data_IF_822261160907
#
_entry.id   IF_822261160907
#
_cell.length_a   1.000
_cell.length_b   1.000
_cell.length_c   1.000
_cell.angle_alpha   90.00
_cell.angle_beta   90.00
_cell.angle_gamma   90.00
#
_symmetry.space_group_name_H-M   'P 1'
#
loop_
_entity.id
_entity.type
_entity.pdbx_description
1 polymer ?
#
# COMPACT_ATOMS: atom_id res chain seq x y z
N UNK A 1 -22.28 6.66 11.74
CA UNK A 1 -21.20 7.94 11.29
C UNK A 1 -22.30 8.83 11.95
N UNK A 2 -21.92 10.06 12.77
CA UNK A 2 -22.24 11.28 13.16
C UNK A 2 -21.68 12.45 12.99
N UNK A 3 -22.56 13.59 13.08
CA UNK A 3 -22.39 14.70 12.67
C UNK A 3 -21.69 15.31 11.01
N UNK A 4 -20.84 15.91 10.75
CA UNK A 4 -20.23 16.55 9.49
C UNK A 4 -19.95 15.33 8.66
N UNK A 5 -19.67 14.42 9.29
CA UNK A 5 -19.09 12.86 8.00
C UNK A 5 -20.84 12.52 7.64
N UNK A 6 -21.81 12.43 8.47
CA UNK A 6 -22.93 12.42 8.50
C UNK A 6 -23.77 13.04 7.29
N UNK A 7 -24.07 14.35 7.52
CA UNK A 7 -24.09 15.02 6.68
C UNK A 7 -23.63 15.11 4.78
N UNK A 8 -21.92 14.97 5.01
CA UNK A 8 -21.23 14.93 4.22
C UNK A 8 -22.17 13.47 3.08
N UNK A 9 -21.94 12.82 3.27
CA UNK A 9 -22.91 11.09 3.01
C UNK A 9 -23.94 11.31 2.74
N UNK A 10 -24.71 11.81 3.42
CA UNK A 10 -26.05 12.16 3.06
C UNK A 10 -26.25 12.93 2.04
N UNK A 11 -25.61 13.81 1.68
CA UNK A 11 -25.30 14.93 0.53
C UNK A 11 -24.46 14.13 -0.69
N UNK A 12 -23.71 13.05 -0.39
CA UNK A 12 -22.99 12.19 -1.74
C UNK A 12 -24.35 11.41 -2.46
N UNK A 13 -25.33 10.43 -1.36
CA UNK A 13 -25.96 9.65 -1.76
C UNK A 13 -27.29 10.44 -2.72
N UNK A 14 -27.41 11.49 -2.33
CA UNK A 14 -28.53 12.51 -2.80
C UNK A 14 -28.31 13.05 -4.34
N UNK A 15 -27.20 13.37 -4.05
CA UNK A 15 -26.37 13.76 -5.88
C UNK A 15 -25.84 12.56 -6.37
N UNK A 16 -25.66 11.07 -5.82
CA UNK A 16 -24.85 10.54 -6.96
C UNK A 16 -25.32 8.96 -6.44
N UNK A 17 -26.72 8.96 -5.79
CA UNK A 17 -26.76 7.41 -5.24
C UNK A 17 -26.26 6.63 -4.33
N UNK A 18 -26.47 5.68 -3.66
CA UNK A 18 -26.11 4.76 -2.54
C UNK A 18 -24.34 4.42 -3.37
N UNK A 19 -23.53 4.41 -2.93
CA UNK A 19 -22.76 4.07 -3.53
C UNK A 19 -22.20 2.09 -3.09
N UNK A 20 -22.25 1.36 -3.57
CA UNK A 20 -21.38 -0.34 -3.42
C UNK A 20 -20.72 -0.17 -2.05
N UNK A 21 -20.30 -1.33 -1.61
CA UNK A 21 -19.01 -1.30 -0.51
C UNK A 21 -17.92 -0.93 -0.60
N UNK A 22 -17.74 -1.32 -2.16
CA UNK A 22 -16.19 -0.77 -2.66
C UNK A 22 -16.25 0.68 -3.09
N UNK A 23 -16.99 1.10 -4.15
CA UNK A 23 -17.41 2.38 -4.32
C UNK A 23 -17.07 3.28 -3.10
N UNK A 24 -18.31 2.89 -1.38
CA UNK A 24 -18.11 3.67 -0.31
C UNK A 24 -16.80 4.03 0.27
N UNK A 25 -15.70 2.65 0.35
CA UNK A 25 -14.68 2.87 0.76
C UNK A 25 -13.46 3.02 0.13
N UNK A 26 -13.55 3.57 -1.35
CA UNK A 26 -12.88 4.57 -2.05
C UNK A 26 -13.55 5.44 -1.65
N UNK A 27 -14.21 6.51 -1.48
CA UNK A 27 -14.92 7.80 -1.40
C UNK A 27 -14.70 8.22 -0.14
N UNK A 28 -14.95 7.36 1.16
CA UNK A 28 -14.22 7.62 2.28
C UNK A 28 -12.85 8.10 2.27
N UNK A 29 -11.75 7.40 1.62
CA UNK A 29 -10.58 7.20 1.84
C UNK A 29 -10.44 8.05 1.31
N UNK A 30 -10.84 9.06 -0.09
CA UNK A 30 -10.51 10.51 -0.88
C UNK A 30 -10.77 11.78 0.44
N UNK A 31 -11.93 11.54 1.13
CA UNK A 31 -12.22 12.80 1.51
C UNK A 31 -11.52 12.48 3.11
N UNK A 32 -11.12 11.68 3.79
CA UNK A 32 -10.56 11.82 5.18
C UNK A 32 -9.34 11.73 5.19
N UNK A 33 -8.69 10.67 4.46
CA UNK A 33 -7.10 10.61 3.93
C UNK A 33 -6.30 10.97 2.62
N UNK A 34 -6.86 12.07 2.05
CA UNK A 34 -6.79 12.51 1.13
C UNK A 34 -6.21 11.29 -0.28
N UNK A 35 -7.16 10.41 -0.13
CA UNK A 35 -5.66 9.12 -0.57
C UNK A 35 -6.16 9.39 -2.28
N UNK A 36 -5.71 9.84 -2.92
CA UNK A 36 -5.67 9.79 -4.62
C UNK A 36 -5.31 8.61 -5.53
N UNK A 37 -5.73 7.99 -6.18
CA UNK A 37 -4.95 6.74 -6.35
C UNK A 37 -3.21 6.90 -7.58
N UNK A 38 -3.07 8.42 -7.75
CA UNK A 38 -2.18 8.87 -8.59
C UNK A 38 -0.64 9.06 -7.11
N UNK A 39 -1.46 9.80 -5.98
CA UNK A 39 -0.31 10.28 -4.99
C UNK A 39 -0.15 8.26 -4.63
N UNK A 40 -1.02 8.02 -4.42
CA UNK A 40 -0.65 6.18 -3.86
C UNK A 40 0.46 5.48 -4.65
N UNK A 41 0.20 5.39 -5.72
CA UNK A 41 1.21 4.96 -6.70
C UNK A 41 2.26 5.67 -6.82
N UNK A 42 2.55 6.95 -7.12
CA UNK A 42 3.71 7.82 -6.42
C UNK A 42 4.64 7.21 -5.53
N UNK A 43 3.72 7.58 -3.97
CA UNK A 43 4.62 7.26 -2.96
C UNK A 43 5.30 5.85 -2.77
N UNK A 44 4.09 4.58 -3.00
CA UNK A 44 4.82 3.50 -3.91
C UNK A 44 5.61 2.90 -4.19
N UNK A 45 6.05 4.01 -5.27
CA UNK A 45 6.83 3.84 -6.23
C UNK A 45 8.43 4.53 -6.08
N UNK A 46 8.42 5.76 -5.23
CA UNK A 46 9.42 5.71 -4.51
C UNK A 46 9.51 5.52 -3.09
N UNK A 47 9.08 4.20 -2.85
CA UNK A 47 9.08 4.03 -1.20
C UNK A 47 10.73 3.07 -1.67
N UNK A 48 11.80 3.29 -0.61
CA UNK A 48 13.04 3.04 -0.28
C UNK A 48 13.49 3.07 1.30
N UNK A 49 13.99 1.74 1.27
CA UNK A 49 14.53 1.68 2.47
C UNK A 49 15.72 2.71 2.94
N UNK A 50 15.14 3.65 4.20
CA UNK A 50 16.03 4.74 4.76
C UNK A 50 16.51 4.28 6.09
N UNK A 51 16.03 3.67 7.10
CA UNK A 51 15.99 3.57 8.27
C UNK A 51 16.30 1.93 8.13
N UNK A 52 15.96 1.27 8.99
CA UNK A 52 15.51 0.22 9.37
C UNK A 52 14.53 -0.82 8.88
N UNK A 53 14.99 -2.06 8.54
CA UNK A 53 13.61 -3.08 7.61
C UNK A 53 12.50 -3.20 8.09
N UNK A 54 11.93 -2.92 9.33
CA UNK A 54 10.62 -3.20 10.14
C UNK A 54 9.87 -1.85 9.62
N UNK A 55 10.32 -0.52 9.78
CA UNK A 55 9.72 0.91 9.23
C UNK A 55 9.59 0.78 8.16
N UNK A 56 10.28 0.21 6.93
CA UNK A 56 10.15 0.54 5.79
C UNK A 56 9.25 -1.00 5.44
N UNK A 57 9.26 -2.05 5.91
CA UNK A 57 7.87 -3.15 5.63
C UNK A 57 6.78 -2.35 6.46
N UNK A 58 6.54 -1.87 7.36
CA UNK A 58 5.24 -1.49 7.76
C UNK A 58 4.50 -0.30 6.62
N UNK A 59 6.03 0.16 6.40
CA UNK A 59 5.54 1.30 5.13
C UNK A 59 4.71 1.29 4.10
N UNK A 60 5.69 -0.47 3.68
CA UNK A 60 5.04 -0.65 2.51
C UNK A 60 3.86 -1.46 2.24
N UNK A 61 3.58 -2.53 3.48
CA UNK A 61 2.27 -2.94 3.85
C UNK A 61 1.19 -2.27 3.81
N UNK A 62 1.50 -0.81 4.38
CA UNK A 62 0.52 0.46 4.19
C UNK A 62 -0.02 0.68 2.96
N UNK A 63 0.87 0.70 2.27
CA UNK A 63 0.83 1.24 1.10
C UNK A 63 0.39 -0.08 0.03
N UNK A 64 0.27 -0.83 0.24
CA UNK A 64 0.39 -2.13 -0.38
C UNK A 64 -1.39 -2.17 -0.27
N UNK A 65 -1.73 -2.03 0.83
CA UNK A 65 -3.25 -1.71 0.99
C UNK A 65 -4.01 -1.05 0.31
N UNK A 66 -3.74 0.30 0.36
CA UNK A 66 -3.90 1.08 -0.69
C UNK A 66 -3.79 1.00 -2.36
N UNK A 67 -2.82 0.25 -2.29
CA UNK A 67 -2.98 -0.69 -3.91
C UNK A 67 -3.80 -1.33 -4.33
N UNK A 68 -4.21 -2.47 -3.73
CA UNK A 68 -5.54 -3.31 -3.71
C UNK A 68 -6.71 -2.79 -3.58
N UNK A 69 -7.14 -1.48 -3.12
CA UNK A 69 -8.22 -0.69 -2.68
C UNK A 69 -8.28 -0.53 -4.38
N UNK A 70 -7.44 0.38 -5.27
CA UNK A 70 -7.93 0.50 -6.60
C UNK A 70 -7.86 -0.53 -7.49
N UNK A 71 -6.51 -1.78 -7.36
CA UNK A 71 -6.13 -2.60 -7.91
C UNK A 71 -6.20 -3.68 -7.18
N UNK A 72 -7.57 -4.89 -7.26
CA UNK A 72 -7.06 -6.59 -6.71
C UNK A 72 -6.84 -7.65 -7.19
N UNK A 73 -6.19 -7.23 -8.49
CA UNK A 73 -5.28 -8.08 -9.39
C UNK A 73 -4.07 -8.11 -9.33
N UNK A 74 -3.27 -7.18 -7.97
CA UNK A 74 -1.54 -7.17 -7.78
C UNK A 74 -1.53 -8.65 -6.86
N UNK A 75 -0.45 -9.46 -7.65
CA UNK A 75 -0.14 -10.35 -6.73
C UNK A 75 0.94 -10.42 -6.07
N UNK A 76 1.32 -11.01 -5.00
CA UNK A 76 2.43 -11.60 -3.61
C UNK A 76 3.68 -11.34 -4.45
N UNK A 77 3.73 -12.00 -6.02
CA UNK A 77 4.85 -11.61 -6.64
C UNK A 77 5.35 -10.16 -6.49
N UNK A 78 4.24 -9.00 -7.42
CA UNK A 78 4.51 -7.94 -7.64
C UNK A 78 5.10 -7.16 -6.10
N UNK A 79 4.50 -7.50 -4.90
CA UNK A 79 5.19 -6.56 -4.04
C UNK A 79 6.09 -7.29 -3.72
N UNK A 80 6.52 -8.51 -3.49
CA UNK A 80 7.43 -8.96 -3.84
C UNK A 80 8.70 -8.58 -4.18
N UNK A 81 8.39 -8.39 -5.34
CA UNK A 81 9.60 -7.53 -6.47
C UNK A 81 9.64 -6.01 -5.91
N UNK A 82 8.88 -5.48 -5.65
CA UNK A 82 8.86 -4.07 -4.97
C UNK A 82 9.62 -3.89 -3.60
N UNK A 83 9.28 -5.30 -2.97
CA UNK A 83 9.93 -4.75 -1.72
C UNK A 83 11.51 -4.78 -1.69
N UNK A 84 11.84 -5.82 -2.33
CA UNK A 84 13.44 -5.90 -2.80
C UNK A 84 14.17 -4.52 -3.56
N UNK A 85 13.33 -4.28 -4.43
CA UNK A 85 13.78 -3.30 -4.99
C UNK A 85 14.18 -2.22 -4.61
N UNK A 86 13.68 -2.12 -3.38
CA UNK A 86 13.48 -0.86 -2.20
C UNK A 86 14.13 -0.72 -0.96
N UNK A 87 14.93 -2.26 -1.11
CA UNK A 87 15.74 -2.15 0.11
C UNK A 87 17.14 -1.35 -0.53
N UNK A 88 17.81 -1.18 0.64
CA UNK A 88 19.36 -0.82 0.19
C UNK A 88 20.16 -1.85 -0.33
N UNK A 89 20.98 -1.14 -1.08
CA UNK A 89 22.20 -2.35 -2.23
C UNK A 89 22.47 -3.08 -1.63
N UNK A 90 23.31 -2.89 -0.20
CA UNK A 90 23.89 -4.16 0.35
C UNK A 90 22.76 -5.44 0.80
N UNK A 91 21.69 -4.87 1.57
CA UNK A 91 20.38 -5.92 1.84
C UNK A 91 19.92 -6.30 0.42
N UNK A 92 19.99 -5.53 -0.71
CA UNK A 92 19.19 -6.11 -1.72
C UNK A 92 20.03 -7.15 -2.51
N UNK A 93 22.01 -7.34 -2.48
CA UNK A 93 22.52 -7.84 -2.95
C UNK A 93 22.69 -9.58 -2.69
N UNK A 94 22.22 -9.20 -1.05
CA UNK A 94 22.46 -10.32 -0.10
C UNK A 94 21.24 -11.04 -0.34
N UNK A 95 20.09 -10.22 -0.86
CA UNK A 95 18.83 -11.37 -0.97
C UNK A 95 18.56 -11.48 -2.19
N UNK A 96 18.99 -11.25 -3.17
CA UNK A 96 19.12 -11.52 -4.49
C UNK A 96 19.99 -12.72 -5.02
N UNK A 97 20.65 -13.09 -4.16
CA UNK A 97 22.05 -13.82 -3.90
C UNK A 97 21.22 -15.33 -3.67
N UNK A 98 20.19 -14.99 -2.68
CA UNK A 98 19.52 -15.91 -2.26
C UNK A 98 18.49 -16.74 -2.60
N UNK A 99 18.16 -15.84 -3.67
CA UNK A 99 16.72 -15.97 -4.86
C UNK A 99 15.46 -16.51 -4.05
N UNK A 100 15.10 -15.77 -3.20
CA UNK A 100 13.57 -15.99 -2.11
C UNK A 100 12.52 -16.46 -3.63
N UNK A 101 12.04 -17.34 -2.93
CA UNK A 101 10.63 -18.11 -3.68
C UNK A 101 9.15 -17.09 -3.30
N UNK A 102 9.32 -16.39 -1.95
CA UNK A 102 7.59 -15.73 -1.64
C UNK A 102 8.11 -14.55 -0.63
N UNK A 103 7.78 -13.97 0.11
CA UNK A 103 7.69 -12.29 0.35
C UNK A 103 7.95 -12.68 1.80
N UNK A 104 7.41 -13.59 2.54
CA UNK A 104 8.12 -14.06 4.11
C UNK A 104 9.69 -14.21 3.99
N UNK A 105 9.99 -15.12 3.39
CA UNK A 105 11.58 -15.03 2.67
C UNK A 105 12.48 -14.39 2.44
N UNK A 106 11.47 -13.53 1.75
CA UNK A 106 12.49 -12.19 1.50
C UNK A 106 12.61 -11.45 2.62
N UNK A 107 11.61 -11.06 3.60
CA UNK A 107 11.45 -10.41 4.81
C UNK A 107 12.71 -10.97 5.91
N UNK A 108 12.55 -12.24 6.10
CA UNK A 108 13.80 -13.13 6.54
C UNK A 108 15.24 -13.10 6.41
N UNK A 109 15.79 -12.46 5.12
CA UNK A 109 16.32 -12.41 4.64
C UNK A 109 17.32 -11.11 4.82
N UNK A 110 15.92 -10.23 4.45
CA UNK A 110 16.58 -9.16 4.45
C UNK A 110 16.93 -8.70 6.09
N UNK A 111 16.40 -9.49 6.99
CA UNK A 111 16.55 -8.87 8.79
C UNK A 111 17.86 -9.62 9.43
N UNK A 112 18.07 -10.66 8.40
CA UNK A 112 19.15 -10.95 9.08
C UNK A 112 21.06 -10.30 8.48
N UNK A 113 20.49 -9.29 7.89
CA UNK A 113 21.83 -8.31 7.06
C UNK A 113 21.21 -6.80 8.40
#
# INVERSE_FOLDING_TARGET
MQGRAELWYQGHVEKRGVPSWNELTVIVLEKFEDLDYEKVVSKFNMLRQETTINVYLERLEELEAYMLIFNKNLNEEFFMMKFISGLKDEIKIYVATKKPTNMNQTIILSRNQ
#
